data_IF_769399398591
#
_entry.id   IF_769399398591
#
_cell.length_a   1.000
_cell.length_b   1.000
_cell.length_c   1.000
_cell.angle_alpha   90.00
_cell.angle_beta   90.00
_cell.angle_gamma   90.00
#
_symmetry.space_group_name_H-M   'P 1'
#
loop_
_entity.id
_entity.type
_entity.pdbx_description
1 polymer ?
#
# COMPACT_ATOMS: atom_id res chain seq x y z
N UNK A 1 -19.30 48.03 -17.31
CA UNK A 1 -19.78 46.71 -16.68
C UNK A 1 -18.37 46.23 -16.50
N UNK A 2 -18.18 45.84 -15.38
CA UNK A 2 -17.08 44.95 -14.99
C UNK A 2 -17.58 43.44 -14.43
N UNK A 3 -17.57 42.32 -15.26
CA UNK A 3 -18.38 41.01 -14.50
C UNK A 3 -17.38 39.98 -14.92
N UNK A 4 -17.42 39.45 -13.92
CA UNK A 4 -16.62 38.65 -13.10
C UNK A 4 -15.82 37.24 -13.83
N UNK A 5 -14.86 37.20 -13.80
CA UNK A 5 -14.38 35.60 -14.34
C UNK A 5 -14.48 34.54 -12.95
N UNK A 6 -15.72 33.41 -12.93
CA UNK A 6 -15.55 32.71 -12.06
C UNK A 6 -14.66 31.70 -12.35
N UNK A 7 -13.60 31.31 -11.66
CA UNK A 7 -13.28 30.25 -12.09
C UNK A 7 -13.73 28.97 -11.43
N UNK A 8 -13.90 28.24 -12.30
CA UNK A 8 -14.54 26.65 -11.54
C UNK A 8 -13.05 25.70 -12.65
N UNK A 9 -12.04 26.47 -11.42
CA UNK A 9 -11.20 24.85 -12.13
C UNK A 9 -10.92 23.58 -11.17
N UNK A 10 -11.20 22.69 -12.19
CA UNK A 10 -11.53 21.33 -12.14
C UNK A 10 -10.51 20.62 -10.60
N UNK A 11 -11.58 19.88 -9.71
CA UNK A 11 -11.24 18.84 -9.12
C UNK A 11 -10.27 18.04 -9.95
N UNK A 12 -8.90 17.83 -9.81
CA UNK A 12 -8.20 16.53 -10.62
C UNK A 12 -8.91 15.53 -9.57
N UNK A 13 -9.13 14.36 -9.75
CA UNK A 13 -9.54 13.37 -9.16
C UNK A 13 -8.27 12.44 -9.87
N UNK A 14 -7.45 12.37 -8.96
CA UNK A 14 -6.46 11.26 -9.39
C UNK A 14 -6.76 9.95 -8.75
N UNK A 15 -7.33 9.05 -9.73
CA UNK A 15 -7.88 8.10 -9.46
C UNK A 15 -6.58 7.20 -9.65
N UNK A 16 -5.97 6.80 -8.57
CA UNK A 16 -4.78 5.79 -8.55
C UNK A 16 -5.87 4.53 -8.76
N UNK A 17 -5.58 4.04 -9.95
CA UNK A 17 -5.94 2.23 -9.90
C UNK A 17 -5.31 1.25 -8.75
N UNK A 18 -5.72 0.62 -8.66
CA UNK A 18 -5.66 -0.74 -7.55
C UNK A 18 -4.35 -1.40 -8.50
N UNK A 19 -3.27 -1.86 -8.52
CA UNK A 19 -2.85 -2.75 -9.37
C UNK A 19 -2.55 -4.22 -9.23
N UNK A 20 -4.06 -4.56 -9.25
CA UNK A 20 -4.99 -6.13 -9.53
C UNK A 20 -4.08 -7.13 -10.22
N UNK A 21 -3.15 -6.94 -11.61
CA UNK A 21 -2.34 -8.23 -11.96
C UNK A 21 -1.55 -8.39 -11.15
N UNK A 22 -0.60 -6.79 -10.48
CA UNK A 22 0.57 -7.39 -9.71
C UNK A 22 -0.12 -8.22 -8.40
N UNK A 23 -0.98 -7.70 -7.69
CA UNK A 23 -1.61 -8.03 -6.37
C UNK A 23 -2.12 -9.65 -6.70
N UNK A 24 -2.39 -10.45 -7.89
CA UNK A 24 -2.81 -11.51 -8.37
C UNK A 24 -1.15 -12.33 -8.72
N UNK A 25 -0.54 -11.57 -9.38
CA UNK A 25 1.06 -12.70 -9.14
C UNK A 25 1.42 -12.42 -8.03
N UNK A 26 1.13 -12.09 -6.75
CA UNK A 26 1.82 -11.87 -5.05
C UNK A 26 0.94 -12.65 -4.58
N UNK A 27 -0.11 -13.00 -4.58
CA UNK A 27 -1.25 -13.93 -4.37
C UNK A 27 -0.82 -15.36 -4.25
N UNK A 28 -0.26 -15.50 -6.03
CA UNK A 28 0.59 -16.74 -6.08
C UNK A 28 1.31 -17.02 -5.82
N UNK A 29 2.53 -16.36 -5.72
CA UNK A 29 3.98 -16.19 -4.67
C UNK A 29 3.69 -16.86 -3.49
N UNK A 30 2.77 -16.34 -2.38
CA UNK A 30 2.59 -16.55 -1.23
C UNK A 30 1.63 -17.88 -0.91
N UNK A 31 0.75 -18.67 -2.34
CA UNK A 31 0.44 -19.91 -1.84
C UNK A 31 -1.17 -19.75 -1.77
N UNK A 32 -1.41 -18.22 -1.94
CA UNK A 32 -2.92 -17.89 -1.14
C UNK A 32 -3.78 -17.82 -2.43
N UNK A 33 -5.14 -19.07 -2.46
CA UNK A 33 -6.35 -18.32 -2.57
C UNK A 33 -6.96 -17.46 -2.94
N UNK A 34 -7.19 -16.61 -1.65
CA UNK A 34 -8.17 -15.51 -1.23
C UNK A 34 -7.21 -14.54 -0.29
N UNK A 35 -7.68 -13.33 -0.31
CA UNK A 35 -6.74 -11.94 0.67
C UNK A 35 -7.28 -12.46 1.94
N UNK A 36 -8.74 -12.71 1.89
CA UNK A 36 -9.43 -12.87 3.21
C UNK A 36 -9.05 -14.70 4.10
N UNK A 37 -8.23 -14.96 3.37
CA UNK A 37 -7.84 -16.28 4.53
C UNK A 37 -6.37 -16.00 4.56
N UNK A 38 -5.17 -15.03 3.89
CA UNK A 38 -3.90 -14.29 4.12
C UNK A 38 -4.02 -15.15 6.06
N UNK A 39 -3.14 -15.96 6.30
CA UNK A 39 -1.89 -15.77 7.46
C UNK A 39 -1.27 -14.38 7.98
N UNK A 40 -1.10 -14.03 8.98
CA UNK A 40 -0.20 -12.61 9.17
C UNK A 40 0.92 -12.83 8.48
N UNK A 41 1.97 -14.19 8.35
CA UNK A 41 3.17 -14.32 7.46
C UNK A 41 2.96 -14.13 6.12
N UNK A 42 1.69 -14.33 5.92
CA UNK A 42 1.75 -14.15 4.23
C UNK A 42 1.31 -13.02 3.78
N UNK A 43 0.66 -11.93 4.97
CA UNK A 43 0.57 -10.96 4.54
C UNK A 43 1.86 -9.96 4.83
N UNK A 44 2.71 -10.43 5.76
CA UNK A 44 4.31 -9.73 5.52
C UNK A 44 4.62 -9.79 4.38
N UNK A 45 4.49 -11.42 3.63
CA UNK A 45 5.54 -11.97 2.70
C UNK A 45 5.04 -11.19 1.27
N UNK A 46 3.34 -10.80 1.70
CA UNK A 46 2.73 -10.24 0.21
C UNK A 46 3.47 -8.76 0.39
N UNK A 47 3.52 -8.02 1.85
CA UNK A 47 4.05 -6.51 1.58
C UNK A 47 5.12 -6.22 1.12
N UNK A 48 6.00 -7.47 1.50
CA UNK A 48 7.84 -7.87 1.14
C UNK A 48 7.76 -7.35 0.03
N UNK A 49 7.10 -8.46 -0.47
CA UNK A 49 6.93 -8.79 -2.59
C UNK A 49 6.31 -7.11 -3.16
N UNK A 50 5.46 -6.30 -2.55
CA UNK A 50 5.25 -4.88 -2.77
C UNK A 50 6.21 -4.53 -2.90
N UNK A 51 7.18 -4.23 -1.86
CA UNK A 51 7.73 -3.64 -1.08
C UNK A 51 9.06 -3.65 -2.04
N UNK A 52 9.71 -4.68 -2.30
CA UNK A 52 10.71 -5.32 -3.28
C UNK A 52 10.49 -4.46 -4.95
N UNK A 53 8.79 -4.69 -4.98
CA UNK A 53 8.47 -4.08 -6.87
C UNK A 53 8.44 -2.86 -6.79
N UNK A 54 8.30 -2.27 -5.37
CA UNK A 54 8.55 -0.95 -5.13
C UNK A 54 9.65 0.02 -5.34
N UNK A 55 10.71 -0.76 -4.58
CA UNK A 55 12.57 -0.82 -4.69
C UNK A 55 13.31 -0.87 -6.27
N UNK A 56 12.51 -1.85 -7.01
CA UNK A 56 12.47 -2.09 -8.31
C UNK A 56 12.09 -1.17 -9.54
N UNK A 57 11.32 -0.24 -9.41
CA UNK A 57 10.44 0.65 -9.79
C UNK A 57 9.60 -0.09 -10.74
N UNK A 58 8.96 -1.46 -10.33
CA UNK A 58 7.56 -2.00 -10.78
C UNK A 58 6.51 -1.52 -10.68
N UNK A 59 6.00 -1.40 -9.56
CA UNK A 59 5.40 -0.56 -9.06
C UNK A 59 5.82 0.80 -8.10
N UNK A 60 4.78 2.25 -8.37
CA UNK A 60 4.91 3.54 -7.86
C UNK A 60 4.48 3.37 -6.01
N UNK A 61 4.90 4.33 -5.81
CA UNK A 61 4.56 4.56 -3.89
C UNK A 61 3.37 4.59 -4.12
N UNK A 62 2.51 4.89 -5.12
CA UNK A 62 0.96 4.88 -5.00
C UNK A 62 0.34 3.79 -4.95
N UNK A 63 0.81 2.62 -5.45
CA UNK A 63 0.79 1.42 -5.90
C UNK A 63 0.92 0.61 -4.58
N UNK A 64 2.10 0.74 -3.68
CA UNK A 64 2.91 0.01 -2.40
C UNK A 64 1.89 0.67 -1.66
N UNK A 65 1.18 2.22 -1.37
CA UNK A 65 0.28 2.36 -0.64
C UNK A 65 -0.88 1.66 -0.70
N UNK A 66 -1.34 1.54 -2.38
CA UNK A 66 -2.64 1.11 -2.19
C UNK A 66 -2.69 -0.54 -1.98
N UNK A 67 -1.41 -1.11 -2.14
CA UNK A 67 -1.70 -2.98 -1.52
C UNK A 67 -1.03 -2.94 -0.25
N UNK A 68 -1.08 -2.16 0.33
CA UNK A 68 -0.77 -2.41 2.19
C UNK A 68 -2.24 -1.85 2.58
N UNK A 69 -3.38 -0.62 2.38
CA UNK A 69 -4.04 -0.63 2.20
C UNK A 69 -5.36 -1.79 2.27
N UNK A 70 -5.27 -2.34 1.54
CA UNK A 70 -6.11 -3.64 0.79
C UNK A 70 -5.75 -4.66 1.68
N UNK A 71 -4.16 -4.98 1.95
CA UNK A 71 -4.09 -5.80 2.98
C UNK A 71 -4.80 -5.52 4.34
N UNK A 72 -4.49 -3.80 5.26
CA UNK A 72 -5.26 -3.42 6.37
C UNK A 72 -6.65 -3.79 6.32
N UNK A 73 -7.60 -3.53 5.19
CA UNK A 73 -9.05 -3.97 5.14
C UNK A 73 -9.31 -5.19 4.99
N UNK A 74 -8.57 -5.49 4.47
CA UNK A 74 -9.41 -7.34 3.90
C UNK A 74 -8.87 -8.30 4.64
N UNK A 75 -7.77 -7.75 6.03
CA UNK A 75 -7.19 -8.64 7.10
C UNK A 75 -7.74 -8.58 8.59
N UNK A 76 -9.24 -8.56 8.75
CA UNK A 76 -9.69 -8.30 10.07
C UNK A 76 -9.52 -9.19 10.86
N UNK A 77 -8.29 -9.93 10.84
CA UNK A 77 -7.56 -10.94 12.21
C UNK A 77 -6.55 -10.29 12.53
N UNK A 78 -5.73 -9.22 12.29
CA UNK A 78 -4.08 -9.39 12.51
C UNK A 78 -4.27 -9.16 13.80
N UNK A 79 -3.45 -9.66 14.67
CA UNK A 79 -2.88 -9.84 15.76
C UNK A 79 -1.95 -8.81 16.56
N UNK A 80 -1.33 -9.09 15.15
CA UNK A 80 0.51 -8.49 15.07
C UNK A 80 0.16 -7.19 15.30
N UNK A 81 -0.03 -5.78 16.10
CA UNK A 81 -0.02 -4.74 16.31
C UNK A 81 1.14 -3.99 15.64
N UNK A 82 2.40 -4.44 15.66
CA UNK A 82 2.82 -3.48 14.64
C UNK A 82 2.51 -3.77 13.30
N UNK A 83 2.25 -4.65 12.70
CA UNK A 83 1.98 -5.02 11.60
C UNK A 83 1.22 -4.42 10.88
N UNK A 84 -0.60 -3.92 11.68
CA UNK A 84 -1.60 -3.43 11.91
C UNK A 84 -1.02 -1.79 11.36
N UNK A 85 -0.07 -1.60 12.66
CA UNK A 85 0.46 -0.27 12.09
C UNK A 85 1.07 0.40 10.95
N UNK A 86 2.59 -0.68 10.77
CA UNK A 86 2.93 -0.49 9.30
C UNK A 86 1.91 -0.31 8.34
N UNK A 87 0.79 -1.21 7.91
CA UNK A 87 0.12 -1.56 6.92
C UNK A 87 -0.90 -0.28 6.69
N UNK A 88 -1.62 0.45 7.87
CA UNK A 88 -2.13 1.81 8.16
C UNK A 88 -0.84 3.18 7.32
N UNK A 89 0.27 2.72 8.07
CA UNK A 89 1.00 4.15 7.99
C UNK A 89 1.79 3.93 6.47
N UNK A 90 1.72 2.92 5.93
CA UNK A 90 2.14 2.75 4.47
C UNK A 90 0.99 2.90 3.25
N UNK A 91 0.16 2.21 4.08
CA UNK A 91 -1.61 2.60 3.42
C UNK A 91 -1.80 4.08 2.96
N UNK A 92 -1.08 5.18 4.13
CA UNK A 92 -1.58 6.55 3.87
C UNK A 92 -0.52 7.34 3.28
N UNK A 93 0.77 6.51 2.78
CA UNK A 93 2.31 7.29 2.52
C UNK A 93 1.87 7.50 1.56
N UNK A 94 1.41 7.36 0.48
CA UNK A 94 0.97 8.12 -1.06
C UNK A 94 0.25 9.65 -0.79
N UNK A 95 0.07 10.18 0.31
CA UNK A 95 -0.71 11.45 0.77
C UNK A 95 0.36 12.19 2.54
N UNK A 96 1.18 12.20 2.39
CA UNK A 96 2.30 11.89 3.64
C UNK A 96 3.48 12.97 2.93
N UNK A 97 4.05 13.57 4.05
CA UNK A 97 5.01 14.24 3.67
C UNK A 97 6.22 13.82 3.88
N UNK A 98 6.18 13.13 4.85
CA UNK A 98 7.32 12.29 5.38
C UNK A 98 7.31 11.04 5.02
N UNK A 99 7.23 10.59 3.19
CA UNK A 99 7.21 9.22 3.06
C UNK A 99 8.40 8.56 2.80
N UNK A 100 9.83 9.27 2.99
CA UNK A 100 11.35 9.03 3.08
C UNK A 100 11.40 7.85 4.71
N UNK A 101 10.92 8.76 5.56
CA UNK A 101 10.98 8.08 6.82
C UNK A 101 10.01 7.29 7.21
N UNK A 102 8.63 6.78 6.19
CA UNK A 102 8.01 5.47 6.22
C UNK A 102 8.62 4.58 5.44
N UNK A 103 9.47 4.95 4.20
CA UNK A 103 10.07 3.76 3.67
C UNK A 103 11.05 3.05 4.25
N UNK A 104 12.12 3.96 5.14
CA UNK A 104 12.43 3.63 6.12
C UNK A 104 12.10 2.02 7.29
N UNK A 105 11.47 2.87 8.11
CA UNK A 105 10.16 2.06 9.07
C UNK A 105 9.77 1.02 8.45
N UNK A 106 9.39 0.87 7.25
CA UNK A 106 8.88 -0.56 6.31
C UNK A 106 10.07 -1.42 6.44
N UNK A 107 11.08 -0.89 6.20
CA UNK A 107 12.37 -1.65 5.52
C UNK A 107 12.65 -2.21 6.77
N UNK A 108 12.80 -1.35 8.13
CA UNK A 108 13.37 -2.35 9.39
C UNK A 108 12.29 -3.12 10.02
N UNK A 109 11.18 -3.11 9.41
CA UNK A 109 10.14 -3.94 10.17
C UNK A 109 10.25 -5.45 9.21
N UNK A 110 10.61 -4.74 8.00
CA UNK A 110 10.55 -6.37 7.13
C UNK A 110 11.92 -7.18 7.19
N UNK A 111 13.15 -6.31 7.32
CA UNK A 111 14.24 -7.12 8.22
C UNK A 111 13.97 -7.76 9.50
N UNK A 112 13.38 -7.28 10.54
CA UNK A 112 12.89 -7.63 11.31
C UNK A 112 12.19 -9.00 11.65
N UNK A 113 11.04 -9.22 10.33
CA UNK A 113 10.31 -10.86 10.32
C UNK A 113 10.52 -11.55 9.73
N UNK A 114 11.86 -11.67 9.38
CA UNK A 114 12.98 -12.72 8.79
C UNK A 114 13.15 -13.95 9.68
#
# INVERSE_FOLDING_TARGET
>A
MQTTYIREDDKFEIKIEFPREKFDEYLKQVRAAKVEKLSENQVIDLLRLAYEDYKKGNISLDGLSVVANELFNMVSRLSNKELVLILEEVGDMAYQERQGELTEKLAEFLEKTQ
#
